data_IF_082691551922
#
_entry.id   IF_082691551922
#
_cell.length_a   1.000
_cell.length_b   1.000
_cell.length_c   1.000
_cell.angle_alpha   90.00
_cell.angle_beta   90.00
_cell.angle_gamma   90.00
#
_symmetry.space_group_name_H-M   'P 1'
#
loop_
_entity.id
_entity.type
_entity.pdbx_description
1 polymer ?
#
# COMPACT_ATOMS: atom_id res chain seq x y z
N UNK A 1 13.24 1.51 -15.86
CA UNK A 1 13.21 1.82 -14.61
C UNK A 1 12.06 1.79 -13.83
N UNK A 2 11.95 0.69 -13.08
CA UNK A 2 11.07 0.26 -12.03
C UNK A 2 11.33 1.09 -10.80
N UNK A 3 9.95 1.34 -10.64
CA UNK A 3 10.13 1.90 -9.12
C UNK A 3 9.14 1.02 -7.85
N UNK A 4 9.37 0.79 -6.66
CA UNK A 4 9.60 0.09 -5.73
C UNK A 4 8.80 1.11 -4.82
N UNK A 5 7.21 0.78 -4.49
CA UNK A 5 6.60 1.25 -3.06
C UNK A 5 6.17 0.64 -2.28
N UNK A 6 6.76 1.32 -1.29
CA UNK A 6 5.42 0.84 0.23
C UNK A 6 4.73 1.88 0.46
N UNK A 7 3.53 1.47 1.15
CA UNK A 7 2.59 1.75 1.23
C UNK A 7 2.31 1.77 2.71
N UNK A 8 2.08 2.48 3.98
CA UNK A 8 1.03 2.14 4.79
C UNK A 8 0.15 2.82 5.31
N UNK A 9 -0.62 3.24 5.79
CA UNK A 9 -1.78 4.25 6.46
C UNK A 9 -2.74 3.64 7.95
N UNK A 10 -2.72 4.37 8.35
CA UNK A 10 -3.51 3.85 9.62
C UNK A 10 -5.19 4.63 9.67
N UNK A 11 -5.94 4.35 9.91
CA UNK A 11 -7.61 4.56 9.62
C UNK A 11 -7.99 4.84 10.88
N UNK A 12 -8.53 6.26 10.81
CA UNK A 12 -9.09 6.78 12.05
C UNK A 12 -10.58 6.64 11.77
N UNK A 13 -11.08 5.90 12.97
CA UNK A 13 -12.31 5.47 13.70
C UNK A 13 -12.84 4.41 12.95
N UNK A 14 -12.00 3.32 12.54
CA UNK A 14 -12.51 2.52 11.21
C UNK A 14 -14.15 1.88 11.39
N UNK A 15 -13.72 1.65 12.88
CA UNK A 15 -15.20 0.76 13.12
C UNK A 15 -16.14 1.38 13.10
N UNK A 16 -16.29 2.76 12.88
CA UNK A 16 -17.57 3.63 12.46
C UNK A 16 -17.92 3.39 10.65
N UNK A 17 -16.73 3.18 9.86
CA UNK A 17 -17.25 2.66 8.71
C UNK A 17 -18.20 1.62 8.27
N UNK A 18 -19.16 1.85 7.45
CA UNK A 18 -20.37 1.11 7.31
C UNK A 18 -19.97 -0.56 7.30
N UNK A 19 -18.48 -1.09 7.29
CA UNK A 19 -17.97 -2.15 6.61
C UNK A 19 -17.10 -2.61 8.26
N UNK A 20 -17.68 -1.54 9.51
CA UNK A 20 -16.94 -2.05 10.79
C UNK A 20 -15.74 -2.26 10.63
N UNK A 21 -15.04 -2.67 11.33
CA UNK A 21 -13.44 -3.22 11.63
C UNK A 21 -13.18 -4.32 10.29
N UNK A 22 -14.21 -4.69 9.19
CA UNK A 22 -14.07 -5.15 7.89
C UNK A 22 -13.63 -4.31 7.30
N UNK A 23 -13.46 -3.07 7.24
CA UNK A 23 -12.90 -2.39 6.15
C UNK A 23 -11.50 -2.28 5.60
N UNK A 24 -10.53 -2.66 7.01
CA UNK A 24 -9.10 -2.92 6.27
C UNK A 24 -9.02 -4.07 5.32
N UNK A 25 -9.79 -5.35 5.78
CA UNK A 25 -10.15 -6.34 4.33
C UNK A 25 -10.55 -5.75 3.45
N UNK A 26 -11.41 -4.92 2.89
CA UNK A 26 -11.83 -3.78 1.70
C UNK A 26 -11.32 -3.40 0.85
N UNK A 27 -10.28 -2.81 1.94
CA UNK A 27 -8.93 -1.67 1.26
C UNK A 27 -8.16 -2.69 0.79
N UNK A 28 -8.03 -3.85 1.44
CA UNK A 28 -6.76 -4.94 1.13
C UNK A 28 -7.09 -5.26 -0.37
N UNK A 29 -8.43 -5.98 -0.40
CA UNK A 29 -8.93 -6.25 -1.62
C UNK A 29 -9.10 -5.28 -2.83
N UNK A 30 -9.36 -4.08 -2.63
CA UNK A 30 -9.02 -3.00 -3.39
C UNK A 30 -7.55 -2.53 -3.81
N UNK A 31 -6.91 -2.72 -2.89
CA UNK A 31 -5.37 -2.20 -3.57
C UNK A 31 -4.70 -3.76 -4.38
N UNK A 32 -4.83 -5.05 -3.78
CA UNK A 32 -4.65 -6.05 -4.77
C UNK A 32 -5.10 -5.92 -6.15
N UNK A 33 -6.50 -5.27 -5.95
CA UNK A 33 -7.00 -4.87 -7.68
C UNK A 33 -6.26 -3.88 -8.24
N UNK A 34 -5.05 -3.57 -7.71
CA UNK A 34 -4.12 -2.27 -8.37
C UNK A 34 -2.54 -3.06 -8.24
N UNK A 35 -2.47 -3.76 -8.11
CA UNK A 35 -1.27 -4.69 -8.08
C UNK A 35 -0.52 -4.25 -7.01
N UNK A 36 -1.06 -3.85 -5.92
CA UNK A 36 -0.23 -3.53 -4.52
C UNK A 36 -0.50 -5.43 -3.60
N UNK A 37 0.17 -5.63 -2.86
CA UNK A 37 0.97 -6.59 -2.27
C UNK A 37 0.72 -6.35 -1.13
N UNK A 38 0.37 -7.23 -0.49
CA UNK A 38 0.50 -7.89 1.22
C UNK A 38 1.72 -8.51 1.71
N UNK A 39 2.25 -9.39 0.71
CA UNK A 39 3.77 -9.36 0.64
C UNK A 39 5.13 -9.71 0.19
N UNK A 40 5.95 -8.78 0.12
CA UNK A 40 6.84 -9.04 0.02
C UNK A 40 7.90 -10.76 -0.35
N UNK A 41 8.43 -10.46 -1.47
CA UNK A 41 9.48 -11.52 -2.21
C UNK A 41 10.56 -11.44 -2.24
N UNK A 42 11.62 -11.93 -1.48
CA UNK A 42 13.20 -11.88 -1.28
C UNK A 42 13.81 -12.89 -2.11
N UNK A 43 15.16 -12.85 -2.16
CA UNK A 43 15.53 -12.86 -3.32
C UNK A 43 16.05 -14.48 -3.52
N UNK A 44 15.71 -15.26 -2.85
CA UNK A 44 15.51 -16.66 -2.61
C UNK A 44 13.71 -17.25 -2.56
N UNK A 45 13.02 -16.43 -3.18
CA UNK A 45 11.63 -16.40 -3.76
C UNK A 45 10.69 -16.72 -2.67
N UNK A 46 11.33 -16.77 -1.08
CA UNK A 46 10.36 -16.66 0.00
C UNK A 46 9.75 -15.43 0.17
N UNK A 47 8.61 -15.42 0.48
CA UNK A 47 7.12 -14.41 0.54
C UNK A 47 7.61 -14.38 2.09
N UNK A 48 7.48 -12.95 2.46
CA UNK A 48 6.90 -12.96 3.42
C UNK A 48 5.72 -11.72 3.93
N UNK A 49 4.76 -11.63 4.96
CA UNK A 49 3.59 -11.29 5.06
C UNK A 49 3.74 -9.84 5.80
N UNK A 50 3.54 -9.13 5.19
CA UNK A 50 3.60 -7.47 5.68
C UNK A 50 2.59 -7.04 6.66
N UNK A 51 3.18 -5.84 7.75
CA UNK A 51 2.37 -5.79 8.91
C UNK A 51 0.90 -5.22 8.48
N UNK A 52 -0.39 -5.55 9.00
CA UNK A 52 -2.11 -5.15 8.77
C UNK A 52 -1.84 -4.16 7.63
N UNK A 53 -1.34 -3.12 8.08
CA UNK A 53 -1.62 -1.94 7.15
C UNK A 53 -0.64 -0.99 6.18
N UNK A 54 0.33 -2.02 5.80
CA UNK A 54 1.64 -1.78 5.26
C UNK A 54 1.43 -2.55 3.82
N UNK A 55 1.82 -2.11 2.70
CA UNK A 55 1.33 -2.53 1.26
C UNK A 55 2.49 -2.27 0.55
N UNK A 56 3.34 -3.02 -0.74
CA UNK A 56 4.45 -2.63 -1.26
C UNK A 56 3.52 -3.18 -3.06
N UNK A 57 4.13 -2.38 -3.97
CA UNK A 57 3.67 -2.37 -5.36
C UNK A 57 5.02 -1.85 -6.14
N UNK A 58 4.96 -2.92 -7.32
CA UNK A 58 6.15 -2.65 -8.60
C UNK A 58 5.18 -1.84 -9.79
N UNK A 59 6.20 -0.55 -9.99
CA UNK A 59 5.55 0.30 -11.17
C UNK A 59 6.47 0.28 -12.47
N UNK A 60 6.62 -0.45 -13.44
CA UNK A 60 6.96 -0.42 -14.74
C UNK A 60 7.74 1.19 -15.53
N UNK A 61 8.21 1.59 -16.25
CA UNK A 61 8.69 2.53 -16.71
C UNK A 61 7.92 3.67 -17.16
N UNK A 62 6.12 4.05 -16.49
CA UNK A 62 5.89 4.77 -17.10
C UNK A 62 5.40 5.78 -16.65
N UNK A 63 6.62 6.30 -15.77
CA UNK A 63 6.76 7.80 -14.93
C UNK A 63 8.15 7.76 -15.11
N UNK A 64 8.27 8.67 -15.33
CA UNK A 64 9.59 9.62 -15.49
C UNK A 64 10.11 10.11 -14.00
N UNK A 65 9.50 10.67 -13.02
CA UNK A 65 9.93 10.94 -11.55
C UNK A 65 8.86 10.25 -10.55
N UNK A 66 10.10 9.61 -9.70
CA UNK A 66 9.07 9.31 -8.54
C UNK A 66 7.98 10.05 -7.46
N UNK A 67 8.09 11.54 -7.86
CA UNK A 67 6.95 12.29 -6.98
C UNK A 67 5.62 12.37 -8.14
N UNK A 68 5.96 11.61 -9.74
CA UNK A 68 4.37 11.60 -10.26
C UNK A 68 3.80 10.07 -9.54
N UNK A 69 4.66 9.15 -9.06
CA UNK A 69 4.38 7.55 -8.80
C UNK A 69 3.59 8.07 -7.04
N UNK A 70 4.36 8.70 -6.59
CA UNK A 70 4.00 9.52 -5.30
C UNK A 70 2.16 10.04 -5.55
N UNK A 71 1.84 10.86 -6.50
CA UNK A 71 1.18 11.27 -6.41
C UNK A 71 -0.19 10.59 -7.13
N UNK A 72 0.37 9.74 -8.25
CA UNK A 72 -0.73 8.53 -8.45
C UNK A 72 -1.35 7.31 -7.56
N UNK A 73 -0.41 7.38 -6.83
CA UNK A 73 -0.39 6.17 -5.54
C UNK A 73 -1.26 7.42 -4.47
N UNK A 74 -1.25 8.10 -4.53
CA UNK A 74 -2.26 8.78 -3.48
C UNK A 74 -3.41 8.97 -3.87
N UNK A 75 -3.50 9.54 -5.20
CA UNK A 75 -5.33 9.54 -6.22
C UNK A 75 -5.64 8.00 -5.96
N UNK A 76 -4.88 6.85 -5.90
CA UNK A 76 -5.92 5.66 -5.62
C UNK A 76 -6.41 5.34 -4.37
N UNK A 77 -5.42 5.83 -3.11
CA UNK A 77 -5.55 5.34 -1.66
C UNK A 77 -6.65 6.82 -1.57
N UNK A 78 -6.33 7.90 -2.04
CA UNK A 78 -7.69 8.70 -2.16
C UNK A 78 -9.22 7.86 -2.74
N UNK A 79 -8.93 7.96 -3.64
CA UNK A 79 -10.39 7.15 -4.56
C UNK A 79 -10.54 5.76 -3.15
N UNK A 80 -10.17 5.32 -2.92
CA UNK A 80 -10.36 3.72 -1.96
C UNK A 80 -10.70 4.16 -0.99
N UNK A 81 -10.08 5.10 -0.27
CA UNK A 81 -11.02 5.81 1.15
C UNK A 81 -11.89 6.01 1.05
N UNK A 82 -12.16 7.37 0.37
CA UNK A 82 -13.58 7.95 -0.53
C UNK A 82 -15.04 6.71 -0.02
N UNK A 83 -14.52 5.74 -0.81
CA UNK A 83 -15.36 4.74 -1.61
C UNK A 83 -15.85 3.95 -0.46
N UNK A 84 -14.75 3.53 0.70
CA UNK A 84 -15.63 3.17 2.29
C UNK A 84 -15.68 4.02 2.72
N UNK A 85 -15.78 5.32 3.05
CA UNK A 85 -16.18 6.33 3.80
C UNK A 85 -15.25 6.20 5.41
N UNK A 86 -13.98 5.84 4.73
CA UNK A 86 -12.52 6.30 5.91
C UNK A 86 -11.55 7.51 5.41
N UNK A 87 -11.20 7.85 6.70
CA UNK A 87 -10.16 8.70 6.10
C UNK A 87 -8.96 8.49 7.67
N UNK A 88 -7.76 8.78 7.08
CA UNK A 88 -6.64 8.35 8.32
C UNK A 88 -5.45 9.29 7.66
N UNK A 89 -4.34 8.70 8.64
CA UNK A 89 -2.80 9.00 8.20
C UNK A 89 -2.25 8.13 6.97
N UNK A 90 -1.09 8.42 5.96
CA UNK A 90 -0.70 7.69 5.46
C UNK A 90 0.71 7.98 4.92
N UNK A 91 1.34 7.10 4.48
CA UNK A 91 2.74 7.22 4.08
C UNK A 91 3.14 6.16 3.35
N UNK A 92 3.74 7.10 2.04
CA UNK A 92 3.86 6.67 0.50
C UNK A 92 5.87 6.90 0.59
N UNK A 93 6.63 5.56 0.02
CA UNK A 93 7.42 5.83 -0.02
C UNK A 93 7.96 5.02 -1.63
N UNK A 94 8.79 5.76 -2.47
CA UNK A 94 8.74 5.55 -3.39
C UNK A 94 10.36 5.14 -3.71
N UNK A 95 10.89 4.35 -4.36
CA UNK A 95 12.55 4.27 -4.46
C UNK A 95 12.94 3.50 -5.81
N UNK A 96 14.17 3.37 -6.75
CA UNK A 96 14.36 2.61 -7.31
C UNK A 96 15.08 1.58 -7.02
N UNK A 97 16.26 1.27 -5.71
CA UNK A 97 16.55 0.30 -4.98
C UNK A 97 15.89 0.27 -3.47
N UNK A 98 15.38 -1.44 -3.34
CA UNK A 98 14.46 -1.98 -2.62
C UNK A 98 15.47 -2.76 -1.64
N UNK A 99 15.46 -2.14 -0.34
CA UNK A 99 16.01 -2.98 0.86
C UNK A 99 14.83 -2.98 1.95
N UNK A 100 14.92 -3.64 2.86
CA UNK A 100 13.06 -3.57 3.52
C UNK A 100 13.76 -5.03 4.60
N UNK A 101 12.97 -4.93 6.04
CA UNK A 101 13.23 -5.71 6.76
C UNK A 101 11.72 -6.77 7.36
N UNK A 102 11.60 -7.54 7.32
CA UNK A 102 10.14 -7.93 8.55
C UNK A 102 10.46 -8.46 9.80
N UNK A 103 10.23 -8.37 10.90
CA UNK A 103 10.80 -9.06 12.03
C UNK A 103 9.36 -8.57 13.07
N UNK A 104 9.83 -9.53 13.83
CA UNK A 104 8.98 -9.77 15.52
C UNK A 104 9.94 -9.29 16.96
N UNK A 105 9.28 -8.98 17.91
CA UNK A 105 10.04 -8.76 18.99
C UNK A 105 9.55 -10.05 19.85
#
# INVERSE_FOLDING_TARGET
MRYFVTVTFDLNCASMSPYGNNVYAKITDALDNLDYSKVVTGRKERTIDLPSNTYVAKFDDDFEHQSEVVEFVKANLEKIFRRYSVSGRYFISVGKNWAWKVGSF
#
